data_IF_471789104693
#
_entry.id   IF_471789104693
#
_cell.length_a   1.000
_cell.length_b   1.000
_cell.length_c   1.000
_cell.angle_alpha   90.00
_cell.angle_beta   90.00
_cell.angle_gamma   90.00
#
_symmetry.space_group_name_H-M   'P 1'
#
loop_
_entity.id
_entity.type
_entity.pdbx_description
1 polymer ?
#
# COMPACT_ATOMS: atom_id res chain seq x y z
N UNK A 1 -20.86 4.40 -28.79
CA UNK A 1 -19.58 4.07 -28.18
C UNK A 1 -20.03 3.27 -27.09
N UNK A 2 -19.37 2.07 -26.90
CA UNK A 2 -19.98 0.94 -25.34
C UNK A 2 -18.81 1.79 -24.07
N UNK A 3 -19.43 2.58 -23.29
CA UNK A 3 -18.64 2.77 -21.63
C UNK A 3 -18.26 1.64 -21.19
N UNK A 4 -17.90 0.41 -21.66
CA UNK A 4 -17.73 -0.86 -20.68
C UNK A 4 -16.89 0.24 -19.47
N UNK A 5 -17.34 -0.56 -18.04
CA UNK A 5 -16.72 0.41 -16.94
C UNK A 5 -15.17 0.15 -17.09
N UNK A 6 -14.16 0.48 -16.93
CA UNK A 6 -12.43 -0.18 -17.02
C UNK A 6 -12.44 -0.54 -15.58
N UNK A 7 -12.68 -2.02 -15.64
CA UNK A 7 -11.79 -2.70 -14.70
C UNK A 7 -10.60 -1.62 -13.62
N UNK A 8 -11.03 -1.26 -12.61
CA UNK A 8 -9.93 -0.35 -12.20
C UNK A 8 -8.36 -1.53 -11.66
N UNK A 9 -8.72 -2.87 -11.88
CA UNK A 9 -7.51 -3.30 -11.48
C UNK A 9 -6.71 -2.88 -12.95
N UNK A 10 -7.18 -3.35 -14.09
CA UNK A 10 -6.38 -3.40 -15.39
C UNK A 10 -6.14 -1.87 -15.43
N UNK A 11 -6.31 -1.36 -14.96
CA UNK A 11 -6.01 0.55 -15.38
C UNK A 11 -5.02 0.81 -14.27
N UNK A 12 -4.89 0.22 -13.20
CA UNK A 12 -3.89 0.23 -12.63
C UNK A 12 -2.41 -0.75 -12.32
N UNK A 13 -2.68 -1.99 -13.04
CA UNK A 13 -2.11 -2.74 -13.79
C UNK A 13 -1.26 -1.61 -15.03
N UNK A 14 -1.37 -1.19 -15.62
CA UNK A 14 -1.14 -0.66 -16.51
C UNK A 14 -0.32 0.32 -16.71
N UNK A 15 -0.91 1.79 -15.20
CA UNK A 15 -0.26 2.36 -14.65
C UNK A 15 0.92 2.53 -14.26
N UNK A 16 1.27 0.62 -13.73
CA UNK A 16 2.46 0.31 -12.34
C UNK A 16 3.46 -0.46 -13.50
N UNK A 17 3.19 -0.78 -14.80
CA UNK A 17 3.29 -2.09 -15.79
C UNK A 17 4.88 -1.27 -16.79
N UNK A 18 4.82 0.09 -16.28
CA UNK A 18 5.57 1.06 -17.01
C UNK A 18 7.04 1.01 -16.42
N UNK A 19 8.32 0.95 -16.73
CA UNK A 19 9.32 1.61 -15.99
C UNK A 19 9.32 2.49 -14.83
N UNK A 20 9.76 2.05 -13.52
CA UNK A 20 9.82 2.77 -12.39
C UNK A 20 9.93 4.29 -12.36
N UNK A 21 10.94 5.18 -13.30
CA UNK A 21 11.21 6.45 -13.65
C UNK A 21 9.81 6.90 -13.71
N UNK A 22 9.18 6.37 -14.94
CA UNK A 22 7.65 6.65 -15.48
C UNK A 22 6.51 6.34 -14.79
N UNK A 23 6.49 5.85 -13.93
CA UNK A 23 5.22 5.84 -12.84
C UNK A 23 4.62 7.26 -12.72
N UNK A 24 3.52 7.23 -13.22
CA UNK A 24 2.55 8.49 -12.51
C UNK A 24 2.41 7.90 -10.76
N UNK A 25 3.11 8.19 -10.36
CA UNK A 25 2.96 8.18 -8.50
C UNK A 25 1.15 8.40 -7.78
N UNK A 26 0.99 9.56 -8.46
CA UNK A 26 -0.24 10.51 -8.12
C UNK A 26 -1.57 9.30 -8.36
N UNK A 27 -1.39 9.13 -9.87
CA UNK A 27 -2.55 8.01 -10.15
C UNK A 27 -2.53 6.80 -9.96
N UNK A 28 -1.28 5.96 -9.35
CA UNK A 28 -1.60 4.82 -8.82
C UNK A 28 -1.98 5.10 -7.62
N UNK A 29 -1.37 6.02 -6.66
CA UNK A 29 -1.94 5.77 -5.41
C UNK A 29 -3.45 6.55 -5.52
N UNK A 30 -4.30 7.15 -6.09
CA UNK A 30 -5.36 7.75 -6.33
C UNK A 30 -6.46 5.86 -7.18
N UNK A 31 -5.65 5.40 -7.58
CA UNK A 31 -6.26 3.53 -8.22
C UNK A 31 -6.51 2.67 -6.94
N UNK A 32 -5.21 2.97 -6.18
CA UNK A 32 -5.53 2.35 -5.01
C UNK A 32 -6.79 2.93 -4.05
N UNK A 33 -6.97 3.95 -3.64
CA UNK A 33 -7.90 4.59 -3.19
C UNK A 33 -9.72 3.60 -3.90
N UNK A 34 -9.22 4.25 -5.03
CA UNK A 34 -10.72 3.79 -6.15
C UNK A 34 -11.45 1.99 -5.80
N UNK A 35 -10.21 1.45 -5.57
CA UNK A 35 -10.75 0.16 -5.20
C UNK A 35 -11.34 -0.10 -3.76
N UNK A 36 -11.13 1.02 -3.26
CA UNK A 36 -12.19 0.98 -1.67
C UNK A 36 -13.23 1.57 -2.12
N UNK A 37 -13.09 3.01 -2.74
CA UNK A 37 -14.30 3.99 -3.28
C UNK A 37 -14.61 3.87 -5.01
N UNK A 38 -15.10 2.97 -5.13
CA UNK A 38 -15.94 2.90 -6.33
C UNK A 38 -15.79 4.15 -7.63
N UNK A 39 -16.75 4.87 -6.75
CA UNK A 39 -17.59 5.61 -7.09
C UNK A 39 -16.58 7.28 -7.00
N UNK A 40 -15.00 6.84 -6.74
CA UNK A 40 -14.43 8.26 -6.68
C UNK A 40 -14.19 8.54 -7.82
N UNK A 41 -14.17 10.01 -8.11
CA UNK A 41 -14.11 10.85 -9.57
C UNK A 41 -12.13 10.89 -9.07
N UNK A 42 -11.58 10.44 -9.83
CA UNK A 42 -9.87 10.35 -9.96
C UNK A 42 -9.77 11.83 -10.77
N UNK A 43 -10.34 12.26 -11.60
CA UNK A 43 -10.22 13.31 -12.28
C UNK A 43 -10.16 14.27 -10.87
N UNK A 44 -11.00 14.44 -10.37
CA UNK A 44 -10.96 15.47 -9.45
C UNK A 44 -10.08 15.93 -8.86
N UNK A 45 -9.93 14.46 -7.98
CA UNK A 45 -9.03 14.24 -6.86
C UNK A 45 -7.46 14.97 -7.72
N UNK A 46 -7.32 14.25 -8.75
CA UNK A 46 -5.93 14.75 -9.20
C UNK A 46 -6.04 16.03 -9.04
N UNK A 47 -7.25 16.94 -9.76
CA UNK A 47 -7.38 18.49 -9.83
C UNK A 47 -6.98 19.22 -8.20
N UNK A 48 -7.30 18.13 -7.48
CA UNK A 48 -7.48 18.49 -5.91
C UNK A 48 -5.87 18.86 -5.81
N UNK A 49 -5.05 18.01 -6.02
CA UNK A 49 -3.92 17.84 -5.89
C UNK A 49 -2.86 18.67 -6.75
N UNK A 50 -3.52 19.75 -7.85
CA UNK A 50 -2.65 20.23 -8.64
C UNK A 50 -3.35 21.23 -8.32
N UNK A 51 -4.08 21.72 -7.99
CA UNK A 51 -4.33 23.05 -7.16
C UNK A 51 -3.70 23.80 -5.68
N UNK A 52 -3.36 22.37 -5.05
CA UNK A 52 -2.23 22.42 -4.15
C UNK A 52 -0.66 23.18 -4.29
N UNK A 53 -0.45 22.72 -5.87
CA UNK A 53 1.07 22.90 -6.65
C UNK A 53 0.22 24.53 -6.91
N UNK A 54 -0.45 24.73 -6.99
CA UNK A 54 -0.49 26.06 -7.55
C UNK A 54 -0.52 26.64 -6.29
N UNK A 55 -1.07 26.60 -5.54
CA UNK A 55 -0.84 27.35 -4.54
C UNK A 55 0.23 27.63 -3.94
N UNK A 56 1.32 26.48 -3.66
CA UNK A 56 2.51 26.44 -3.26
C UNK A 56 3.35 27.32 -4.41
N UNK A 57 3.06 27.50 -5.57
CA UNK A 57 3.88 28.67 -6.78
C UNK A 57 3.47 29.81 -6.16
N UNK A 58 1.82 29.79 -5.97
CA UNK A 58 2.10 31.35 -6.04
C UNK A 58 2.82 32.06 -4.66
N UNK A 59 2.89 31.49 -3.89
CA UNK A 59 3.75 31.31 -2.60
C UNK A 59 4.59 31.70 -2.66
N UNK A 60 5.73 30.97 -3.28
CA UNK A 60 7.06 31.38 -4.01
C UNK A 60 7.23 32.14 -4.87
N UNK A 61 6.19 32.57 -5.85
CA UNK A 61 6.89 34.34 -6.25
C UNK A 61 8.33 34.40 -6.97
N UNK A 62 8.94 35.19 -6.18
CA UNK A 62 10.00 35.59 -6.65
C UNK A 62 11.10 34.94 -5.69
N UNK A 63 10.85 34.04 -5.26
CA UNK A 63 11.81 33.04 -3.88
C UNK A 63 12.10 31.62 -4.71
N UNK A 64 13.44 31.18 -4.86
CA UNK A 64 13.56 29.75 -5.91
C UNK A 64 14.78 29.18 -5.18
N UNK A 65 14.71 29.04 -3.88
CA UNK A 65 15.36 28.90 -2.55
C UNK A 65 14.86 27.54 -2.33
N UNK A 66 15.56 26.05 -2.22
CA UNK A 66 15.16 24.93 -1.61
C UNK A 66 14.55 25.17 -0.53
N UNK A 67 14.74 25.81 0.50
CA UNK A 67 14.22 25.97 1.65
C UNK A 67 12.91 26.81 1.99
N UNK A 68 12.72 28.02 0.43
CA UNK A 68 11.70 28.82 0.40
C UNK A 68 10.74 27.39 0.01
N UNK A 69 10.70 26.55 -1.17
CA UNK A 69 10.16 25.49 -1.30
C UNK A 69 9.35 24.66 -0.22
N UNK A 70 10.60 23.89 0.49
CA UNK A 70 9.95 23.13 1.71
C UNK A 70 8.89 24.09 2.58
N UNK A 71 9.27 25.40 2.68
CA UNK A 71 8.48 26.20 3.08
C UNK A 71 7.32 26.36 2.78
N UNK A 72 7.48 26.93 1.53
CA UNK A 72 5.99 26.96 0.84
C UNK A 72 4.96 26.14 0.78
N UNK A 73 5.27 24.46 0.64
CA UNK A 73 4.65 23.52 0.80
C UNK A 73 4.50 23.17 2.46
N UNK A 74 5.02 22.99 3.60
CA UNK A 74 5.03 23.30 4.25
C UNK A 74 3.26 23.91 4.97
N UNK A 75 3.54 25.48 4.28
CA UNK A 75 2.41 26.31 4.51
C UNK A 75 1.35 26.23 4.23
N UNK A 76 1.09 25.43 2.93
CA UNK A 76 -0.03 24.85 2.37
C UNK A 76 -0.52 23.41 2.86
N UNK A 77 0.12 22.46 2.98
CA UNK A 77 -0.39 21.18 3.78
C UNK A 77 -0.32 21.65 5.19
N UNK A 78 0.21 21.92 6.03
CA UNK A 78 0.33 21.86 7.50
C UNK A 78 -0.71 22.89 8.35
N UNK A 79 0.02 24.39 7.88
CA UNK A 79 -0.58 25.58 8.47
C UNK A 79 -2.05 25.38 7.62
N UNK A 80 -1.93 25.79 5.97
CA UNK A 80 -3.53 26.21 5.73
C UNK A 80 -4.37 25.21 5.72
N UNK A 81 -4.05 23.64 5.52
CA UNK A 81 -4.98 22.80 5.22
C UNK A 81 -4.98 21.75 7.12
N UNK A 82 -4.35 22.11 7.41
CA UNK A 82 -3.90 21.55 9.21
C UNK A 82 -3.63 20.12 8.91
N UNK A 83 -3.38 19.88 8.03
CA UNK A 83 -2.78 17.94 7.43
C UNK A 83 -1.63 17.37 8.54
N UNK A 84 -1.70 16.46 9.11
CA UNK A 84 -1.12 16.11 10.05
C UNK A 84 -1.42 14.88 10.32
N UNK A 85 0.16 14.12 10.91
CA UNK A 85 -0.14 12.38 11.27
C UNK A 85 -0.97 12.24 12.07
N UNK A 86 -1.70 10.79 11.93
CA UNK A 86 -2.41 10.49 12.70
C UNK A 86 -1.77 9.58 14.30
N UNK A 87 -1.31 10.31 14.86
CA UNK A 87 -0.95 9.41 16.01
C UNK A 87 -1.23 8.63 16.61
N UNK A 88 -2.92 8.64 16.63
CA UNK A 88 -3.62 8.56 17.79
C UNK A 88 -4.46 7.35 16.80
N UNK A 89 -4.63 6.76 15.98
CA UNK A 89 -5.23 5.80 14.86
C UNK A 89 -4.40 5.42 13.85
N UNK A 90 -3.38 5.16 13.94
CA UNK A 90 -1.89 4.73 13.38
C UNK A 90 -2.39 3.66 12.09
N UNK A 91 -3.28 3.10 12.85
CA UNK A 91 -3.49 1.77 11.90
C UNK A 91 -4.88 1.86 11.49
N UNK A 92 -5.46 3.23 11.53
CA UNK A 92 -6.88 3.64 10.05
C UNK A 92 -6.60 3.34 9.01
N UNK A 93 -7.23 2.74 7.57
CA UNK A 93 -6.80 2.09 6.86
C UNK A 93 -6.77 3.87 5.49
N UNK A 94 -7.95 4.61 5.89
CA UNK A 94 -8.14 5.92 5.76
C UNK A 94 -6.65 6.61 5.30
N UNK A 95 -5.75 6.64 6.57
CA UNK A 95 -4.52 7.06 6.44
C UNK A 95 -3.82 7.07 5.03
N UNK A 96 -4.08 5.96 4.58
CA UNK A 96 -3.45 5.67 3.39
C UNK A 96 -4.14 6.02 1.94
N UNK A 97 -5.03 6.93 2.21
CA UNK A 97 -5.74 6.71 0.78
C UNK A 97 -5.91 8.34 0.97
N UNK A 98 -4.81 9.35 -0.16
CA UNK A 98 -4.74 10.55 -0.69
C UNK A 98 -6.17 11.27 -0.42
N UNK A 99 -7.67 10.73 -1.13
CA UNK A 99 -8.29 11.75 -0.70
C UNK A 99 -9.00 11.26 0.46
N UNK A 100 -8.75 10.94 1.75
CA UNK A 100 -9.43 10.79 2.79
C UNK A 100 -8.38 11.42 3.73
N UNK A 101 -6.82 11.30 3.22
CA UNK A 101 -6.54 12.83 3.95
C UNK A 101 -6.38 14.09 3.37
N UNK A 102 -6.86 14.42 2.29
CA UNK A 102 -7.31 15.48 1.71
C UNK A 102 -8.52 16.21 2.89
N UNK A 103 -9.31 15.23 3.06
CA UNK A 103 -10.64 15.28 3.69
C UNK A 103 -10.34 14.99 4.85
N UNK A 104 -10.15 14.78 5.64
CA UNK A 104 -9.99 14.32 7.37
C UNK A 104 -8.58 15.20 7.38
N UNK A 105 -7.95 15.73 6.76
CA UNK A 105 -6.33 16.30 7.51
C UNK A 105 -5.52 15.33 8.23
N UNK A 106 -6.03 14.04 8.47
CA UNK A 106 -4.82 13.07 8.92
C UNK A 106 -4.36 11.51 8.10
N UNK A 107 -3.36 11.66 8.14
CA UNK A 107 -2.54 10.69 7.00
C UNK A 107 -1.36 9.78 8.14
N UNK A 108 -1.02 8.32 7.67
CA UNK A 108 0.06 8.29 7.50
C UNK A 108 1.58 8.41 7.03
N UNK A 109 2.78 8.42 7.44
CA UNK A 109 4.38 8.62 7.10
C UNK A 109 4.26 9.07 5.35
N UNK A 110 3.88 7.48 4.77
CA UNK A 110 4.15 7.29 3.26
C UNK A 110 3.34 8.27 2.66
N UNK A 111 1.97 7.95 3.00
CA UNK A 111 1.02 8.97 2.80
C UNK A 111 0.90 9.98 2.57
N UNK A 112 1.81 10.94 3.61
CA UNK A 112 1.83 12.20 3.49
C UNK A 112 3.21 12.67 2.80
N UNK A 113 4.15 11.96 2.97
CA UNK A 113 5.08 12.48 2.10
C UNK A 113 4.65 12.10 0.47
N UNK A 114 3.98 10.97 -0.04
CA UNK A 114 3.47 11.22 -1.62
C UNK A 114 2.93 12.24 -1.73
N UNK A 115 1.81 13.10 -0.75
CA UNK A 115 1.15 14.19 -0.92
C UNK A 115 2.29 15.11 -1.03
N UNK A 116 3.42 15.07 -0.27
CA UNK A 116 4.35 16.40 0.12
C UNK A 116 5.27 16.34 -1.39
N UNK A 117 5.78 15.81 -1.63
CA UNK A 117 6.54 15.16 -2.93
C UNK A 117 5.73 15.98 -4.67
N UNK A 118 4.03 15.32 -4.71
CA UNK A 118 3.53 15.25 -5.62
C UNK A 118 2.71 17.05 -5.71
N UNK A 119 2.90 17.27 -4.74
CA UNK A 119 2.64 18.90 -4.63
C UNK A 119 3.43 19.65 -5.25
N UNK A 120 4.94 19.53 -4.28
CA UNK A 120 6.19 20.37 -4.82
C UNK A 120 6.90 20.09 -6.08
N UNK A 121 6.11 18.67 -6.87
CA UNK A 121 6.83 18.51 -8.23
C UNK A 121 5.63 19.39 -9.34
N UNK A 122 4.24 19.51 -8.95
CA UNK A 122 3.65 20.75 -9.45
C UNK A 122 3.66 22.07 -9.22
N UNK A 123 4.56 22.33 -8.07
CA UNK A 123 5.01 24.29 -8.01
C UNK A 123 6.76 24.07 -8.81
N UNK A 124 7.05 22.94 -9.55
CA UNK A 124 8.16 22.96 -9.96
C UNK A 124 9.45 22.45 -9.43
N UNK A 125 9.79 21.85 -8.03
CA UNK A 125 10.30 21.45 -6.91
C UNK A 125 10.33 19.49 -8.00
N UNK A 126 11.75 19.27 -7.56
CA UNK A 126 11.77 17.97 -7.77
C UNK A 126 12.38 17.50 -6.20
N UNK A 127 11.38 17.05 -5.21
CA UNK A 127 11.41 15.94 -4.19
C UNK A 127 11.78 14.82 -4.26
N UNK A 128 12.07 13.89 -2.89
CA UNK A 128 12.37 12.44 -3.35
C UNK A 128 11.62 11.99 -2.10
N UNK A 129 10.99 10.78 -1.83
CA UNK A 129 11.00 10.05 -0.65
C UNK A 129 11.77 9.29 -0.33
N UNK A 130 11.83 9.33 1.03
CA UNK A 130 13.42 8.16 1.77
C UNK A 130 12.59 7.24 2.34
N UNK A 131 12.36 6.15 2.28
CA UNK A 131 12.06 4.67 3.10
C UNK A 131 13.60 4.49 4.08
N UNK A 132 12.74 5.47 5.02
CA UNK A 132 13.69 4.88 6.17
C UNK A 132 13.07 3.36 7.05
N UNK A 133 13.66 2.52 7.77
CA UNK A 133 13.31 1.31 8.80
C UNK A 133 12.46 1.83 9.72
N UNK A 134 10.75 1.93 9.96
CA UNK A 134 9.70 2.40 10.47
C UNK A 134 9.39 3.66 10.02
N UNK A 135 9.81 4.41 9.45
CA UNK A 135 9.34 5.48 9.05
C UNK A 135 9.75 5.87 7.27
N UNK A 136 8.87 7.33 7.18
CA UNK A 136 8.83 7.64 5.75
C UNK A 136 9.63 9.08 5.53
N UNK A 137 10.51 9.65 5.19
CA UNK A 137 10.73 11.50 5.04
C UNK A 137 11.03 11.76 3.32
N UNK A 138 10.91 13.10 3.39
CA UNK A 138 10.65 13.51 2.30
C UNK A 138 12.24 14.31 2.33
N UNK A 139 13.34 14.39 1.07
CA UNK A 139 14.16 14.74 1.07
C UNK A 139 14.29 15.71 -0.11
N UNK A 140 14.79 17.08 0.07
CA UNK A 140 14.53 18.12 -0.88
C UNK A 140 15.89 17.97 -1.31
N UNK A 141 16.68 18.40 -2.60
CA UNK A 141 17.67 19.07 -3.22
C UNK A 141 19.08 17.28 -2.98
N UNK A 142 19.86 17.65 -3.30
CA UNK A 142 21.05 16.62 -3.68
C UNK A 142 22.30 17.06 -3.38
N UNK A 143 23.09 15.86 -2.52
CA UNK A 143 24.20 16.04 -1.47
C UNK A 143 24.32 16.29 -0.37
N UNK A 144 25.00 17.33 0.05
CA UNK A 144 25.23 17.71 1.45
C UNK A 144 24.29 18.34 1.72
N UNK A 145 23.69 19.90 0.74
CA UNK A 145 22.65 20.72 0.72
C UNK A 145 20.88 19.84 1.35
N UNK A 146 20.82 18.71 0.91
CA UNK A 146 19.58 18.00 0.97
C UNK A 146 18.91 18.59 2.12
N UNK A 147 17.34 19.07 2.17
CA UNK A 147 16.78 19.68 2.85
C UNK A 147 16.11 17.93 3.95
N UNK A 148 16.56 17.48 4.94
CA UNK A 148 15.25 16.51 5.27
C UNK A 148 13.80 16.65 5.86
N UNK A 149 12.65 16.59 5.56
CA UNK A 149 11.53 16.78 5.84
C UNK A 149 10.70 15.73 6.75
N UNK A 150 10.00 15.66 7.62
CA UNK A 150 8.74 14.95 8.20
C UNK A 150 7.73 15.18 8.22
N UNK A 151 7.01 14.68 7.30
CA UNK A 151 5.88 15.34 6.88
C UNK A 151 4.86 14.51 8.01
N UNK A 152 5.06 13.84 8.59
CA UNK A 152 4.67 13.10 9.81
C UNK A 152 4.10 13.75 10.78
N UNK A 153 5.51 14.37 10.95
CA UNK A 153 5.46 15.47 12.21
C UNK A 153 5.54 16.84 11.47
N UNK A 154 4.28 17.51 11.27
CA UNK A 154 3.78 18.72 10.06
C UNK A 154 5.17 19.58 9.38
N UNK A 155 6.09 18.37 9.07
CA UNK A 155 7.02 19.31 7.98
C UNK A 155 8.60 19.53 8.92
N UNK A 156 8.69 18.79 10.12
CA UNK A 156 9.72 19.38 10.62
C UNK A 156 10.80 19.00 9.73
N UNK A 157 11.98 19.50 9.66
CA UNK A 157 13.18 19.57 9.40
C UNK A 157 13.98 18.40 10.40
N UNK A 158 15.17 17.83 9.52
CA UNK A 158 15.82 16.73 10.16
C UNK A 158 16.99 16.90 9.83
N UNK A 159 17.94 16.83 10.62
CA UNK A 159 19.51 17.02 10.09
C UNK A 159 19.64 15.73 9.82
N UNK A 160 20.89 15.53 9.11
CA UNK A 160 20.98 13.79 9.13
C UNK A 160 21.75 12.91 9.58
N UNK A 161 21.85 13.56 10.87
CA UNK A 161 22.48 13.03 12.11
C UNK A 161 21.01 12.53 12.65
N UNK A 162 19.89 12.99 12.53
CA UNK A 162 18.38 13.17 13.31
C UNK A 162 17.82 11.66 12.50
N UNK A 163 18.53 11.71 10.81
CA UNK A 163 17.77 10.71 9.98
C UNK A 163 18.34 9.47 10.77
N UNK A 164 19.84 9.31 10.59
CA UNK A 164 20.58 8.40 11.07
C UNK A 164 20.85 7.61 12.58
N UNK A 165 19.83 8.39 13.47
CA UNK A 165 19.36 8.08 14.44
C UNK A 165 17.85 7.19 14.63
N UNK A 166 17.54 7.36 13.65
CA UNK A 166 15.86 7.23 13.64
C UNK A 166 16.35 5.66 12.64
N UNK A 167 17.12 5.69 11.99
CA UNK A 167 17.79 4.13 11.46
C UNK A 167 18.05 3.12 12.19
N UNK A 168 19.33 3.63 13.08
CA UNK A 168 20.07 2.94 14.48
C UNK A 168 18.93 2.76 15.20
N UNK A 169 17.68 3.54 15.47
CA UNK A 169 16.71 2.88 16.93
C UNK A 169 15.98 1.59 16.05
N UNK A 170 15.90 1.57 14.59
CA UNK A 170 14.77 1.47 14.23
C UNK A 170 15.36 -0.22 13.87
N UNK A 171 16.48 -0.37 13.38
CA UNK A 171 17.50 -1.51 13.08
C UNK A 171 18.06 -2.56 14.38
N UNK A 172 18.66 -1.51 15.63
CA UNK A 172 19.95 -1.83 16.50
C UNK A 172 18.83 -2.08 17.71
N UNK A 173 18.91 -2.94 18.72
CA UNK A 173 18.58 -2.90 20.03
C UNK A 173 19.13 -1.99 20.54
N UNK A 174 17.74 -1.38 21.35
CA UNK A 174 18.73 -0.39 21.94
C UNK A 174 19.10 -0.21 23.05
N UNK A 175 20.74 -0.84 22.93
CA UNK A 175 21.44 -0.97 24.14
C UNK A 175 22.62 0.36 24.16
N UNK A 176 22.93 0.84 25.68
CA UNK A 176 23.01 2.03 25.88
C UNK A 176 24.26 1.88 25.49
N UNK A 177 24.64 0.98 25.20
CA UNK A 177 26.52 0.74 24.77
C UNK A 177 26.63 0.90 23.10
N UNK A 178 25.89 0.69 22.31
CA UNK A 178 25.88 1.02 20.88
C UNK A 178 26.79 1.72 20.55
N UNK A 179 27.71 1.22 19.45
CA UNK A 179 28.40 2.50 18.74
C UNK A 179 27.58 3.19 17.60
N UNK A 180 27.22 4.47 17.58
CA UNK A 180 27.04 5.04 16.85
C UNK A 180 27.15 4.65 15.41
N UNK A 181 26.15 4.64 14.60
CA UNK A 181 25.84 4.32 13.19
C UNK A 181 26.81 5.30 12.55
N UNK A 182 27.38 4.73 11.20
CA UNK A 182 28.36 6.09 10.50
C UNK A 182 27.55 6.01 9.49
N UNK A 183 28.07 7.37 8.95
CA UNK A 183 27.35 7.73 7.66
C UNK A 183 27.21 6.79 6.58
N UNK A 184 28.18 6.20 6.20
CA UNK A 184 28.13 5.26 5.60
C UNK A 184 27.48 3.97 5.61
N UNK A 185 27.04 3.21 6.89
CA UNK A 185 26.35 2.23 7.51
C UNK A 185 24.86 2.72 6.77
N UNK A 186 25.02 4.10 7.19
CA UNK A 186 23.36 4.58 6.99
C UNK A 186 22.90 5.06 5.57
N UNK A 187 23.96 5.27 4.90
CA UNK A 187 23.57 5.65 3.55
C UNK A 187 22.52 4.58 2.42
N UNK A 188 22.54 3.66 2.40
CA UNK A 188 21.70 2.99 1.92
C UNK A 188 20.15 3.17 2.09
N UNK A 189 20.06 3.49 3.64
CA UNK A 189 18.79 3.42 3.74
C UNK A 189 18.35 5.31 3.36
N UNK A 190 19.47 6.03 3.29
CA UNK A 190 18.59 7.52 2.92
C UNK A 190 18.88 7.74 1.38
N UNK A 191 18.78 6.57 0.59
CA UNK A 191 18.62 6.98 -0.84
C UNK A 191 17.61 6.90 -1.14
N UNK A 192 17.00 7.86 -2.14
CA UNK A 192 15.33 7.72 -2.50
C UNK A 192 14.82 6.83 -3.11
N UNK A 193 13.78 6.56 -2.32
CA UNK A 193 12.86 5.35 -2.63
C UNK A 193 12.05 5.20 -4.25
N UNK A 194 12.48 4.58 -4.90
CA UNK A 194 11.83 4.39 -6.09
C UNK A 194 10.26 4.22 -6.06
N UNK A 195 9.12 4.56 -6.95
CA UNK A 195 8.32 4.96 -6.94
C UNK A 195 7.56 3.50 -6.59
N UNK A 196 7.82 2.27 -7.32
CA UNK A 196 7.44 1.11 -7.27
C UNK A 196 7.67 0.55 -5.49
N UNK A 197 8.72 0.86 -4.62
CA UNK A 197 8.50 0.60 -3.33
C UNK A 197 7.88 1.10 -2.90
N UNK A 198 7.52 2.80 -2.82
CA UNK A 198 6.73 3.86 -2.15
C UNK A 198 5.24 3.14 -2.56
N UNK A 199 4.77 2.68 -3.67
CA UNK A 199 3.56 1.86 -3.93
C UNK A 199 3.19 0.67 -3.32
N UNK A 200 4.59 -0.34 -2.97
CA UNK A 200 4.89 -1.60 -2.31
C UNK A 200 4.41 -1.05 -0.78
N UNK A 201 5.17 -0.02 -0.39
CA UNK A 201 5.01 0.27 1.39
C UNK A 201 3.50 0.27 2.04
N UNK A 202 2.57 1.05 0.44
CA UNK A 202 1.83 1.24 1.16
C UNK A 202 0.62 0.36 0.93
N UNK A 203 0.97 -0.43 -0.08
CA UNK A 203 0.04 -1.51 -0.15
C UNK A 203 -0.05 -2.63 1.03
N UNK A 204 1.51 -2.84 1.12
CA UNK A 204 1.90 -3.40 2.47
C UNK A 204 1.25 -2.82 4.02
N UNK A 205 1.35 -1.77 3.95
CA UNK A 205 0.83 -1.40 5.32
C UNK A 205 -0.97 -1.44 5.27
N UNK A 206 -1.27 -1.02 4.40
CA UNK A 206 -3.01 -1.72 4.06
C UNK A 206 -3.36 -2.88 4.44
N UNK A 207 -2.09 -4.09 3.45
CA UNK A 207 -2.22 -4.95 4.23
C UNK A 207 -2.31 -5.74 5.69
N UNK A 208 -1.71 -5.39 5.80
CA UNK A 208 -1.40 -5.78 7.72
C UNK A 208 -2.17 -4.76 8.22
N UNK A 209 -2.99 -3.48 7.86
CA UNK A 209 -4.21 -3.59 8.44
C UNK A 209 -5.34 -4.21 8.52
N UNK A 210 -4.88 -4.42 7.26
CA UNK A 210 -6.42 -5.75 6.61
C UNK A 210 -6.77 -7.27 7.52
N UNK A 211 -5.56 -7.39 7.63
CA UNK A 211 -5.09 -8.72 8.15
C UNK A 211 -5.31 -8.55 9.73
N UNK A 212 -4.99 -7.62 10.56
CA UNK A 212 -5.38 -7.34 11.83
C UNK A 212 -6.63 -7.10 12.31
N UNK A 213 -7.02 -6.71 11.38
CA UNK A 213 -8.78 -6.74 11.46
C UNK A 213 -9.54 -7.88 11.15
N UNK A 214 -9.12 -8.90 10.26
CA UNK A 214 -9.40 -10.10 9.69
C UNK A 214 -10.48 -10.18 8.45
N UNK A 215 -10.40 -8.59 8.13
CA UNK A 215 -10.64 -8.31 6.65
C UNK A 215 -9.51 -8.85 5.40
N UNK A 216 -10.21 -10.03 5.14
CA UNK A 216 -9.48 -11.13 4.42
C UNK A 216 -9.98 -10.63 3.07
N UNK A 217 -10.85 -10.20 2.62
CA UNK A 217 -11.12 -9.56 1.53
C UNK A 217 -10.76 -8.44 0.82
N UNK A 218 -10.38 -7.64 1.40
CA UNK A 218 -10.12 -6.24 1.75
C UNK A 218 -8.44 -6.89 1.23
N UNK A 219 -7.90 -7.65 2.31
CA UNK A 219 -6.22 -8.24 2.40
C UNK A 219 -5.67 -8.56 0.84
N UNK A 220 -6.83 -9.59 0.18
CA UNK A 220 -6.79 -9.94 -0.92
C UNK A 220 -6.41 -9.23 -1.61
N UNK A 221 -7.68 -8.06 -1.74
CA UNK A 221 -7.45 -7.17 -2.92
C UNK A 221 -5.52 -6.36 -2.86
N UNK A 222 -5.46 -5.88 -1.93
CA UNK A 222 -4.15 -5.37 -1.46
C UNK A 222 -3.13 -6.30 -1.98
N UNK A 223 -3.03 -7.67 -1.38
CA UNK A 223 -1.72 -8.49 -1.47
C UNK A 223 -1.31 -9.11 -3.30
N UNK A 224 -3.26 -8.87 -4.04
CA UNK A 224 -3.34 -8.70 -5.45
C UNK A 224 -2.51 -7.76 -6.13
N UNK A 225 -2.81 -6.53 -5.40
CA UNK A 225 -2.28 -5.25 -6.26
C UNK A 225 -0.81 -4.91 -5.65
N UNK A 226 0.05 -6.09 -4.32
CA UNK A 226 1.57 -5.97 -4.17
C UNK A 226 2.49 -6.97 -5.39
N UNK A 227 1.09 -7.74 -5.45
CA UNK A 227 1.51 -8.71 -6.76
C UNK A 227 2.07 -8.09 -8.02
N UNK A 228 1.02 -7.25 -8.13
CA UNK A 228 1.11 -6.52 -9.38
C UNK A 228 2.13 -5.51 -9.67
N UNK A 229 2.28 -4.82 -8.47
CA UNK A 229 3.60 -3.82 -8.13
C UNK A 229 5.02 -4.41 -8.30
N UNK A 230 5.02 -5.90 -7.84
CA UNK A 230 6.27 -6.54 -7.48
C UNK A 230 6.25 -7.90 -8.02
N UNK A 231 5.56 -8.33 -9.08
CA UNK A 231 5.42 -9.97 -9.44
C UNK A 231 6.52 -10.72 -8.88
N UNK A 232 7.64 -10.35 -8.57
CA UNK A 232 8.92 -11.43 -8.09
C UNK A 232 8.60 -11.55 -6.57
N UNK A 233 7.89 -10.83 -5.92
CA UNK A 233 8.38 -10.95 -4.39
C UNK A 233 7.46 -12.12 -3.51
N UNK A 234 8.65 -12.99 -3.20
CA UNK A 234 8.34 -14.06 -2.29
C UNK A 234 7.41 -14.06 -0.85
N UNK A 235 8.03 -12.96 -0.29
CA UNK A 235 6.92 -12.32 0.92
C UNK A 235 5.54 -12.22 0.65
N UNK A 236 5.30 -11.41 -0.11
CA UNK A 236 4.10 -11.30 -0.45
C UNK A 236 3.19 -12.55 -0.82
N UNK A 237 3.76 -13.80 -1.77
CA UNK A 237 3.20 -15.44 -1.62
C UNK A 237 2.59 -15.99 -0.34
N UNK A 238 3.43 -15.48 0.89
CA UNK A 238 3.36 -16.20 1.58
C UNK A 238 1.96 -15.99 2.39
N UNK A 239 1.69 -14.60 2.67
CA UNK A 239 0.50 -14.23 2.97
C UNK A 239 -0.35 -13.90 2.28
N UNK A 240 -0.02 -13.89 0.86
CA UNK A 240 -1.41 -14.20 0.12
C UNK A 240 -2.10 -15.78 -0.18
N UNK A 241 -1.04 -16.68 0.43
CA UNK A 241 -2.04 -18.12 0.32
C UNK A 241 -2.58 -17.99 1.87
N UNK A 242 -1.83 -17.59 3.13
CA UNK A 242 -2.98 -17.45 3.99
C UNK A 242 -4.16 -16.96 4.08
N UNK A 243 -4.23 -15.50 2.95
CA UNK A 243 -5.53 -14.97 2.96
C UNK A 243 -6.03 -15.89 2.30
N UNK A 244 -5.64 -16.54 1.46
CA UNK A 244 -7.05 -17.11 0.50
C UNK A 244 -7.29 -18.27 0.82
N UNK A 245 -6.20 -18.81 1.84
CA UNK A 245 -7.33 -20.15 2.67
C UNK A 245 -7.91 -19.52 3.58
N UNK A 246 -7.64 -18.63 4.02
CA UNK A 246 -8.94 -18.02 4.81
C UNK A 246 -10.54 -17.67 4.52
N UNK A 247 -10.19 -17.43 2.91
CA UNK A 247 -11.43 -17.07 2.39
C UNK A 247 -11.69 -18.51 1.81
N UNK A 248 -11.37 -19.77 1.71
CA UNK A 248 -11.71 -20.76 1.22
C UNK A 248 -11.65 -21.16 -0.01
N UNK A 249 -10.40 -20.36 -0.44
CA UNK A 249 -10.24 -20.36 -1.49
C UNK A 249 -8.98 -21.46 -2.11
N UNK A 250 -9.13 -22.80 -1.69
CA UNK A 250 -8.08 -23.86 -1.69
C UNK A 250 -7.26 -23.81 -2.70
N UNK A 251 -7.76 -24.15 -4.06
CA UNK A 251 -6.91 -24.02 -5.27
C UNK A 251 -6.08 -23.09 -5.15
N UNK A 252 -6.32 -21.58 -5.58
CA UNK A 252 -5.94 -20.51 -5.79
C UNK A 252 -4.51 -20.73 -4.68
N UNK A 253 -4.85 -21.05 -2.94
CA UNK A 253 -3.73 -20.90 -2.17
C UNK A 253 -2.60 -21.82 -2.76
N UNK A 254 -3.26 -22.95 -2.68
CA UNK A 254 -2.47 -24.40 -2.80
C UNK A 254 -1.30 -23.73 -4.45
N UNK A 255 -1.95 -22.94 -5.54
CA UNK A 255 -0.90 -22.64 -6.74
C UNK A 255 -0.13 -21.66 -6.12
N UNK A 256 -0.41 -20.72 -5.24
CA UNK A 256 0.36 -19.33 -4.97
C UNK A 256 1.65 -19.84 -3.55
N UNK A 257 1.29 -21.09 -2.94
CA UNK A 257 2.20 -21.40 -1.90
C UNK A 257 3.28 -22.54 -2.79
N UNK A 258 3.13 -23.48 -3.94
CA UNK A 258 3.77 -24.05 -4.89
C UNK A 258 4.24 -22.86 -5.38
N UNK A 259 4.30 -21.86 -5.89
CA UNK A 259 4.90 -20.55 -6.33
C UNK A 259 5.79 -20.03 -5.34
N UNK A 260 5.16 -19.85 -4.37
CA UNK A 260 5.95 -19.39 -2.63
C UNK A 260 7.32 -20.07 -2.87
N UNK A 261 7.06 -21.84 -3.06
CA UNK A 261 8.24 -22.63 -2.62
C UNK A 261 9.60 -22.78 -3.68
N UNK A 262 8.90 -22.27 -4.97
CA UNK A 262 9.51 -22.51 -5.75
C UNK A 262 10.72 -20.92 -5.85
N UNK A 263 10.71 -19.87 -5.13
CA UNK A 263 11.16 -18.84 -5.17
C UNK A 263 11.79 -18.31 -4.14
N UNK A 264 11.05 -19.25 -2.79
CA UNK A 264 11.50 -18.23 -1.43
C UNK A 264 12.97 -18.63 -1.44
N UNK A 265 14.15 -18.06 -0.59
CA UNK A 265 15.22 -18.99 -0.14
C UNK A 265 15.43 -19.51 0.86
N UNK A 266 16.42 -20.39 0.18
CA UNK A 266 16.95 -21.44 0.94
C UNK A 266 16.77 -21.27 3.16
N UNK A 267 16.39 -21.92 3.52
CA UNK A 267 16.26 -21.60 5.48
C UNK A 267 15.38 -20.99 5.66
N UNK A 268 14.21 -20.52 4.78
CA UNK A 268 12.90 -20.08 5.30
C UNK A 268 11.96 -20.87 5.47
N UNK A 269 10.98 -20.84 6.19
CA UNK A 269 10.13 -21.78 6.65
C UNK A 269 9.70 -22.54 5.33
N UNK A 270 10.02 -23.08 4.84
CA UNK A 270 9.75 -24.31 3.87
C UNK A 270 9.07 -25.11 4.53
N UNK A 271 9.35 -26.10 5.27
CA UNK A 271 8.75 -27.16 5.72
C UNK A 271 7.59 -27.07 6.01
N UNK A 272 7.21 -26.08 6.73
CA UNK A 272 5.74 -25.38 7.18
C UNK A 272 5.28 -25.09 5.92
N UNK A 273 5.80 -24.37 4.74
CA UNK A 273 4.43 -24.35 3.83
C UNK A 273 4.68 -25.45 2.60
N UNK A 274 5.88 -26.51 2.98
CA UNK A 274 5.57 -27.68 2.19
C UNK A 274 3.76 -28.63 3.17
N UNK A 275 4.64 -28.15 4.59
CA UNK A 275 3.17 -29.30 4.96
C UNK A 275 1.81 -28.30 5.24
N UNK A 276 1.64 -27.18 4.95
CA UNK A 276 0.52 -26.24 4.66
C UNK A 276 -0.04 -26.88 2.84
N UNK A 277 0.94 -26.96 1.85
CA UNK A 277 0.58 -27.14 0.41
C UNK A 277 -0.15 -28.44 0.92
N UNK A 278 0.41 -29.41 1.08
CA UNK A 278 0.12 -30.93 1.01
C UNK A 278 -1.66 -30.98 2.13
N UNK A 279 -2.00 -30.22 2.83
CA UNK A 279 -3.13 -30.05 3.23
C UNK A 279 -3.78 -29.30 2.42
N UNK A 280 -3.47 -28.25 2.23
CA UNK A 280 -4.65 -27.88 0.91
C UNK A 280 -4.98 -28.47 0.10
N UNK A 281 -3.85 -29.11 -0.47
CA UNK A 281 -4.16 -30.20 -1.22
C UNK A 281 -5.33 -31.26 -0.92
N UNK A 282 -5.29 -32.13 0.12
CA UNK A 282 -6.29 -32.84 0.66
C UNK A 282 -7.52 -32.13 0.75
N UNK A 283 -7.43 -31.00 1.14
CA UNK A 283 -9.07 -30.07 1.25
C UNK A 283 -9.67 -30.13 -0.05
N UNK A 284 -8.58 -29.62 -1.15
CA UNK A 284 -8.90 -29.56 -2.38
C UNK A 284 -9.87 -30.80 -2.95
N UNK A 285 -9.42 -32.36 -2.55
CA UNK A 285 -9.62 -33.51 -2.58
C UNK A 285 -10.98 -33.74 -2.14
N UNK A 286 -11.28 -33.41 -1.09
CA UNK A 286 -12.26 -33.70 -0.12
C UNK A 286 -13.47 -32.90 -0.51
N UNK A 287 -13.48 -31.61 -0.47
CA UNK A 287 -14.22 -30.78 -1.21
C UNK A 287 -15.09 -30.98 -2.62
N UNK A 288 -13.91 -31.89 -3.77
CA UNK A 288 -14.63 -32.33 -4.84
C UNK A 288 -15.47 -33.84 -4.52
N UNK A 289 -15.01 -34.56 -3.49
CA UNK A 289 -15.37 -35.39 -3.35
C UNK A 289 -16.76 -35.34 -2.43
N UNK A 290 -17.34 -34.55 -1.36
CA UNK A 290 -18.36 -33.85 -1.08
C UNK A 290 -18.96 -33.31 -2.01
N UNK A 291 -19.07 -33.34 -2.88
CA UNK A 291 -19.72 -31.76 -4.26
C UNK A 291 -21.31 -32.19 -3.73
N UNK A 292 -22.12 -31.15 -4.82
CA UNK A 292 -23.35 -30.94 -4.24
C UNK A 292 -24.19 -32.41 -4.00
N UNK A 293 -24.76 -33.09 -2.78
CA UNK A 293 -24.98 -33.98 -2.57
C UNK A 293 -26.40 -34.34 -3.85
N UNK A 294 -26.73 -34.82 -4.51
CA UNK A 294 -27.91 -35.32 -5.63
C UNK A 294 -29.26 -35.84 -3.93
N UNK A 295 -29.66 -34.88 -4.02
CA UNK A 295 -31.31 -34.67 -3.13
C UNK A 295 -32.12 -34.72 -4.68
N UNK A 296 -32.05 -36.15 -5.17
CA UNK A 296 -32.91 -36.44 -6.22
C UNK A 296 -33.18 -37.76 -6.32
N UNK A 297 -33.33 -38.61 -4.97
CA UNK A 297 -34.38 -39.81 -4.97
C UNK A 297 -35.63 -39.02 -4.90
N UNK A 298 -36.71 -38.89 -5.40
CA UNK A 298 -38.36 -39.39 -5.36
C UNK A 298 -38.51 -40.06 -4.42
N UNK A 299 -39.34 -40.46 -3.38
CA UNK A 299 -40.58 -40.95 -3.36
C UNK A 299 -41.68 -41.05 -3.63
N UNK A 300 -42.11 -41.84 -5.13
CA UNK A 300 -43.64 -42.08 -5.51
C UNK A 300 -44.01 -42.27 -4.14
N UNK A 301 -45.05 -41.98 -3.77
CA UNK A 301 -45.96 -41.96 -3.12
C UNK A 301 -47.16 -42.27 -3.79
N UNK A 302 -48.35 -43.74 -3.73
CA UNK A 302 -49.39 -43.92 -4.56
C UNK A 302 -50.24 -42.97 -4.64
N UNK A 303 -51.27 -43.20 -6.12
CA UNK A 303 -52.22 -42.27 -6.46
C UNK A 303 -53.56 -42.93 -5.61
N UNK A 304 -54.08 -42.22 -4.79
CA UNK A 304 -55.28 -42.45 -3.82
C UNK A 304 -56.43 -41.37 -4.68
N UNK A 305 -57.64 -42.95 -4.73
CA UNK A 305 -58.70 -42.61 -5.37
C UNK A 305 -59.58 -41.24 -4.74
N UNK A 306 -60.14 -40.96 -5.65
CA UNK A 306 -61.32 -39.29 -4.93
C UNK A 306 -62.47 -41.23 -5.08
N UNK A 307 -63.24 -40.30 -3.86
CA UNK A 307 -64.39 -40.75 -4.02
C UNK A 307 -65.78 -39.86 -4.25
N UNK A 308 -66.63 -39.59 -5.24
CA UNK A 308 -67.39 -38.91 -5.91
C UNK A 308 -68.77 -38.84 -4.78
N UNK A 309 -69.48 -37.49 -4.24
CA UNK A 309 -71.07 -37.81 -3.66
C UNK A 309 -70.78 -37.22 -1.99
N UNK A 310 -71.38 -36.18 -2.01
CA UNK A 310 -72.79 -35.46 -2.00
C UNK A 310 -73.00 -34.09 -2.06
#
# INVERSE_FOLDING_TARGET
MSNTPRNINDVFTRVVSVPASQIDLLSASLLIAAREYPDMDIVAERGRVALLGERVRKRLRRRHGLYDAVHAVNEVLFNDLGIRGDKKRYHDPRNSYIPNVLDRGLGNPITLSVLYVEIASRAGYRFHGIGLPGHFLVRAGEGSESIYVDPFDVGGLLSRRECIAIVQRAIGKPDRKSVPMSVDEAAPFMRPTGKRAILRRTLSNLKQIYLEKEDYARALQVAEGIRTVEPTSWHNLADLARIQTELGRFNAAAETLSTYLARAPRGHELESARAALSELRNRVIRKRESGPGTDAAGTGGPVGESPRNQ
#
